data_IF_924793726935
#
_entry.id   IF_924793726935
#
_cell.length_a   1.000
_cell.length_b   1.000
_cell.length_c   1.000
_cell.angle_alpha   90.00
_cell.angle_beta   90.00
_cell.angle_gamma   90.00
#
_symmetry.space_group_name_H-M   'P 1'
#
loop_
_entity.id
_entity.type
_entity.pdbx_description
1 polymer ?
#
# COMPACT_ATOMS: atom_id res chain seq x y z
N UNK A 1 25.27 35.60 41.73
CA UNK A 1 24.25 35.16 40.68
C UNK A 1 24.33 35.56 39.44
N UNK A 2 24.20 34.85 38.23
CA UNK A 2 23.98 35.10 37.23
C UNK A 2 22.67 34.56 36.85
N UNK A 3 21.51 35.36 36.76
CA UNK A 3 20.37 34.93 35.67
C UNK A 3 20.96 35.05 34.64
N UNK A 4 20.15 34.01 34.00
CA UNK A 4 20.15 34.21 32.30
C UNK A 4 18.91 34.59 31.98
N UNK A 5 18.90 35.55 32.01
CA UNK A 5 17.81 36.12 31.56
C UNK A 5 17.59 35.52 30.23
N UNK A 6 16.12 34.79 30.03
CA UNK A 6 15.77 33.80 29.14
C UNK A 6 15.09 34.85 27.97
N UNK A 7 16.17 35.32 27.12
CA UNK A 7 16.07 35.97 25.95
C UNK A 7 16.21 35.24 24.57
N UNK A 8 14.93 35.28 24.22
CA UNK A 8 14.83 34.62 22.77
C UNK A 8 12.68 34.18 22.33
N UNK A 9 12.49 35.49 22.12
CA UNK A 9 11.02 35.04 21.77
C UNK A 9 10.66 35.86 19.99
N UNK A 10 11.58 35.02 19.45
CA UNK A 10 11.45 35.28 17.66
C UNK A 10 11.18 34.44 17.07
N UNK A 11 10.23 33.20 17.69
CA UNK A 11 10.38 32.03 16.68
C UNK A 11 8.94 32.43 15.67
N UNK A 12 9.20 31.46 14.55
CA UNK A 12 8.18 31.96 13.25
C UNK A 12 7.10 31.20 13.80
N UNK A 13 5.82 32.07 13.17
CA UNK A 13 4.45 31.38 13.45
C UNK A 13 4.16 29.67 13.45
N UNK A 14 5.13 29.03 12.87
CA UNK A 14 4.99 27.42 12.78
C UNK A 14 5.41 26.62 13.33
N UNK A 15 5.01 25.83 13.34
CA UNK A 15 5.82 24.70 13.89
C UNK A 15 6.85 24.25 14.06
N UNK A 16 8.06 23.70 13.96
CA UNK A 16 9.56 23.35 14.11
C UNK A 16 9.37 22.54 12.92
N UNK A 17 8.39 21.66 12.49
CA UNK A 17 8.94 20.47 10.90
C UNK A 17 8.52 21.65 10.14
N UNK A 18 7.23 22.34 9.87
CA UNK A 18 6.73 23.30 8.81
C UNK A 18 8.07 24.06 8.59
N UNK A 19 8.44 24.95 9.50
CA UNK A 19 9.40 25.78 9.34
C UNK A 19 10.70 25.36 8.07
N UNK A 20 10.94 24.14 9.05
CA UNK A 20 11.83 23.79 8.56
C UNK A 20 11.87 22.93 6.93
N UNK A 21 10.76 22.34 7.10
CA UNK A 21 10.22 21.97 5.44
C UNK A 21 10.24 23.22 4.88
N UNK A 22 9.35 24.60 5.06
CA UNK A 22 9.50 25.65 4.66
C UNK A 22 10.95 26.45 4.18
N UNK A 23 11.57 26.22 4.58
CA UNK A 23 13.20 26.55 4.46
C UNK A 23 14.10 25.97 3.98
N UNK A 24 13.49 24.34 3.69
CA UNK A 24 14.43 23.26 2.72
C UNK A 24 13.85 23.36 1.23
N UNK A 25 12.77 23.59 1.20
CA UNK A 25 11.98 24.35 0.05
C UNK A 25 12.25 25.22 -0.72
N UNK A 26 12.32 26.34 0.06
CA UNK A 26 12.83 27.58 -0.48
C UNK A 26 14.12 27.85 -0.92
N UNK A 27 14.89 26.59 -0.37
CA UNK A 27 17.12 26.96 -0.69
C UNK A 27 16.78 26.13 -1.75
N UNK A 28 16.12 25.26 -2.23
CA UNK A 28 16.19 24.55 -2.90
C UNK A 28 15.63 24.82 -4.14
N UNK A 29 14.70 25.74 -3.83
CA UNK A 29 14.14 26.50 -5.14
C UNK A 29 15.15 27.53 -5.37
N UNK A 30 15.80 28.53 -4.82
CA UNK A 30 16.32 29.55 -4.80
C UNK A 30 17.54 28.74 -5.51
N UNK A 31 18.04 28.19 -5.22
CA UNK A 31 19.14 27.38 -6.42
C UNK A 31 18.78 26.49 -7.34
N UNK A 32 18.03 26.80 -7.91
CA UNK A 32 17.43 26.09 -9.00
C UNK A 32 17.22 24.83 -9.16
N UNK A 33 17.38 24.02 -8.02
CA UNK A 33 17.46 22.30 -7.89
C UNK A 33 15.70 21.75 -7.98
N UNK A 34 14.35 22.48 -7.56
CA UNK A 34 13.83 22.12 -7.62
C UNK A 34 12.70 22.83 -8.46
N UNK A 35 11.87 22.61 -9.21
CA UNK A 35 10.98 23.14 -9.77
C UNK A 35 9.57 22.97 -8.88
N UNK A 36 8.78 24.06 -8.17
CA UNK A 36 7.83 23.55 -7.62
C UNK A 36 6.56 23.34 -8.35
N UNK A 37 6.46 23.80 -9.81
CA UNK A 37 5.37 22.92 -10.06
C UNK A 37 5.56 21.56 -10.69
N UNK A 38 6.82 20.91 -10.51
CA UNK A 38 7.18 19.62 -10.36
C UNK A 38 6.80 18.52 -8.96
N UNK A 39 7.19 19.05 -8.31
CA UNK A 39 6.78 19.27 -6.44
C UNK A 39 4.76 18.96 -6.71
N UNK A 40 4.46 20.30 -6.90
CA UNK A 40 3.28 20.32 -7.00
C UNK A 40 2.20 18.95 -8.16
N UNK A 41 3.06 18.93 -9.03
CA UNK A 41 2.08 17.41 -10.46
C UNK A 41 2.69 16.35 -9.56
N UNK A 42 3.55 15.88 -8.31
CA UNK A 42 3.83 14.81 -7.99
C UNK A 42 3.30 14.59 -6.64
N UNK A 43 2.61 15.74 -5.99
CA UNK A 43 1.86 15.49 -4.96
C UNK A 43 0.16 15.04 -5.66
N UNK A 44 -0.38 16.12 -6.50
CA UNK A 44 -1.19 15.50 -7.27
C UNK A 44 -1.64 13.95 -7.25
N UNK A 45 -0.55 13.91 -8.01
CA UNK A 45 -0.21 12.35 -8.55
C UNK A 45 -0.49 11.35 -7.66
N UNK A 46 -0.40 11.22 -6.42
CA UNK A 46 -0.26 10.64 -5.70
C UNK A 46 -1.04 10.90 -4.52
N UNK A 47 -2.06 11.90 -4.13
CA UNK A 47 -3.10 11.90 -4.00
C UNK A 47 -4.15 12.01 -4.34
N UNK A 48 -4.45 12.19 -5.74
CA UNK A 48 -5.55 12.41 -6.82
C UNK A 48 -5.55 11.11 -7.82
N UNK A 49 -4.57 10.62 -7.99
CA UNK A 49 -4.77 10.20 -9.54
C UNK A 49 -3.97 8.55 -9.61
N UNK A 50 -3.54 8.46 -8.38
CA UNK A 50 -2.70 6.91 -8.19
C UNK A 50 -3.10 6.40 -6.54
N UNK A 51 -3.92 5.34 -6.26
CA UNK A 51 -4.17 4.44 -5.46
C UNK A 51 -4.72 3.06 -5.21
N UNK A 52 -5.49 2.67 -3.83
CA UNK A 52 -5.27 1.27 -4.52
C UNK A 52 -7.21 0.86 -5.54
N UNK A 53 -7.47 1.95 -5.95
CA UNK A 53 -8.56 1.48 -7.14
C UNK A 53 -7.69 0.71 -7.98
N UNK A 54 -6.39 1.24 -8.36
CA UNK A 54 -5.84 0.54 -9.79
C UNK A 54 -5.53 -0.63 -9.40
N UNK A 55 -5.08 -1.28 -8.16
CA UNK A 55 -5.22 -2.86 -7.50
C UNK A 55 -6.37 -3.69 -7.31
N UNK A 56 -7.59 -3.04 -7.14
CA UNK A 56 -8.85 -3.09 -7.06
C UNK A 56 -9.15 -3.83 -8.64
N UNK A 57 -9.21 -2.78 -9.23
CA UNK A 57 -9.16 -3.23 -10.92
C UNK A 57 -8.41 -4.52 -11.57
N UNK A 58 -7.28 -4.65 -11.26
CA UNK A 58 -6.24 -6.11 -11.17
C UNK A 58 -6.65 -6.76 -10.34
N UNK A 59 -7.26 -6.74 -9.14
CA UNK A 59 -7.99 -8.28 -8.78
C UNK A 59 -8.87 -8.70 -9.61
N UNK A 60 -9.92 -7.57 -9.88
CA UNK A 60 -11.39 -7.80 -10.32
C UNK A 60 -10.90 -8.19 -11.37
N UNK A 61 -10.19 -8.06 -12.32
CA UNK A 61 -10.24 -8.91 -13.44
C UNK A 61 -9.37 -10.16 -13.46
N UNK A 62 -8.56 -10.53 -12.76
CA UNK A 62 -7.61 -11.55 -12.20
C UNK A 62 -9.28 -12.53 -11.64
N UNK A 63 -10.28 -12.26 -10.90
CA UNK A 63 -10.93 -12.74 -10.75
C UNK A 63 -11.98 -13.37 -11.83
N UNK A 64 -12.53 -12.71 -13.08
CA UNK A 64 -13.41 -12.87 -14.32
C UNK A 64 -12.45 -13.27 -15.25
N UNK A 65 -11.00 -12.98 -15.61
CA UNK A 65 -10.30 -13.97 -16.60
C UNK A 65 -9.27 -14.28 -16.24
N UNK A 66 -9.51 -15.85 -16.49
CA UNK A 66 -8.36 -16.75 -16.30
C UNK A 66 -7.23 -16.68 -17.16
N UNK A 67 -7.17 -16.09 -18.16
CA UNK A 67 -6.24 -15.93 -18.92
C UNK A 67 -5.14 -14.81 -18.65
N UNK A 68 -5.71 -13.80 -17.91
CA UNK A 68 -5.14 -12.45 -17.63
C UNK A 68 -4.50 -12.50 -15.88
N UNK A 69 -5.77 -13.90 -15.47
CA UNK A 69 -4.90 -14.40 -13.97
C UNK A 69 -3.64 -15.14 -14.21
N UNK A 70 -3.63 -16.17 -15.17
CA UNK A 70 -2.12 -16.91 -15.74
C UNK A 70 -1.37 -16.30 -16.10
N UNK A 71 -1.33 -15.04 -16.31
CA UNK A 71 -0.80 -13.84 -16.90
C UNK A 71 -0.12 -13.54 -16.00
N UNK A 72 -0.54 -12.62 -14.94
CA UNK A 72 -0.08 -12.36 -13.42
C UNK A 72 0.50 -13.27 -12.55
N UNK A 73 0.05 -14.42 -12.93
CA UNK A 73 1.19 -15.12 -12.12
C UNK A 73 2.33 -15.49 -12.72
N UNK A 74 2.66 -15.06 -13.76
CA UNK A 74 3.74 -15.55 -14.42
C UNK A 74 4.83 -14.14 -14.55
N UNK A 75 4.04 -13.09 -14.97
CA UNK A 75 4.95 -11.76 -14.70
C UNK A 75 3.64 -10.72 -14.57
N UNK A 76 4.07 -10.51 -13.47
CA UNK A 76 2.59 -9.83 -12.89
C UNK A 76 3.23 -8.26 -13.14
N UNK A 77 4.66 -7.75 -13.66
CA UNK A 77 4.85 -6.61 -14.49
C UNK A 77 4.16 -6.03 -15.30
N UNK A 78 4.38 -6.99 -16.59
CA UNK A 78 3.47 -6.78 -17.69
C UNK A 78 2.18 -7.20 -18.13
N UNK A 79 1.50 -7.90 -16.97
CA UNK A 79 0.32 -8.27 -16.58
C UNK A 79 -0.41 -6.81 -16.25
N UNK A 80 0.12 -5.90 -15.50
CA UNK A 80 -0.31 -4.85 -14.50
C UNK A 80 -0.30 -3.67 -15.49
N UNK A 81 1.34 -3.41 -15.93
CA UNK A 81 1.37 -2.90 -17.89
C UNK A 81 0.95 -2.88 -18.43
N UNK A 82 0.09 -3.60 -18.93
CA UNK A 82 -1.55 -4.26 -19.93
C UNK A 82 -2.51 -3.11 -19.41
N UNK A 83 -2.89 -3.18 -18.30
CA UNK A 83 -3.99 -2.01 -17.67
C UNK A 83 -3.58 -0.50 -17.58
N UNK A 84 -2.49 -0.22 -18.06
CA UNK A 84 -2.23 1.31 -18.39
C UNK A 84 -1.30 1.16 -17.49
N UNK A 85 -1.21 0.56 -15.77
CA UNK A 85 -0.59 0.81 -14.63
C UNK A 85 0.95 0.41 -14.50
N UNK A 86 1.45 1.78 -14.75
CA UNK A 86 3.18 1.51 -14.87
C UNK A 86 3.79 2.87 -13.79
N UNK A 87 4.70 2.82 -13.15
CA UNK A 87 5.79 3.96 -12.65
C UNK A 87 6.40 4.04 -11.39
N UNK A 88 6.79 4.21 -10.51
CA UNK A 88 7.42 4.54 -9.41
C UNK A 88 6.75 3.52 -8.56
N UNK A 89 7.73 2.53 -7.86
CA UNK A 89 7.53 1.90 -6.96
C UNK A 89 7.15 0.47 -7.38
N UNK A 90 6.50 0.37 -8.66
CA UNK A 90 5.85 -0.89 -9.21
C UNK A 90 6.63 -1.14 -10.85
N UNK A 91 7.97 -1.15 -10.50
CA UNK A 91 8.70 -1.29 -11.91
C UNK A 91 9.09 -3.14 -11.97
N UNK A 92 8.84 -3.62 -10.84
CA UNK A 92 8.79 -5.11 -10.56
C UNK A 92 8.09 -5.52 -9.48
N UNK A 93 6.85 -5.96 -10.17
CA UNK A 93 5.75 -7.00 -9.45
C UNK A 93 5.85 -8.23 -9.36
N UNK A 94 5.03 -8.86 -8.41
CA UNK A 94 4.85 -10.24 -8.02
C UNK A 94 3.66 -10.35 -7.59
N UNK A 95 2.39 -10.52 -7.88
CA UNK A 95 1.11 -10.80 -7.36
C UNK A 95 1.39 -12.49 -6.76
N UNK A 96 1.04 -12.63 -5.64
CA UNK A 96 0.63 -13.10 -4.59
C UNK A 96 -0.69 -13.97 -4.31
N UNK A 97 -1.17 -14.56 -4.92
CA UNK A 97 -2.95 -15.77 -5.07
C UNK A 97 -3.12 -16.65 -3.37
N UNK A 98 -3.46 -15.54 -2.92
CA UNK A 98 -4.54 -16.46 -1.39
C UNK A 98 -5.12 -17.48 -1.87
N UNK A 99 -5.27 -18.55 -1.10
CA UNK A 99 -5.82 -19.63 -1.34
C UNK A 99 -6.38 -20.08 -0.36
N UNK A 100 -7.23 -21.64 0.06
CA UNK A 100 -7.56 -21.65 1.14
C UNK A 100 -6.61 -22.59 2.06
N UNK A 101 -5.52 -22.69 1.39
CA UNK A 101 -4.36 -23.48 2.25
C UNK A 101 -3.53 -22.66 2.49
N UNK A 102 -3.18 -21.02 1.84
CA UNK A 102 -2.30 -20.08 2.05
C UNK A 102 -3.13 -18.91 2.05
N UNK A 103 -2.51 -17.98 2.96
CA UNK A 103 -2.68 -16.52 3.19
C UNK A 103 -1.37 -15.80 2.57
N UNK A 104 -1.41 -14.71 2.36
CA UNK A 104 -0.45 -14.24 1.94
C UNK A 104 -0.52 -12.55 2.78
N UNK A 105 0.99 -12.07 2.96
CA UNK A 105 0.76 -10.65 4.14
C UNK A 105 2.17 -9.96 3.55
N UNK A 106 2.11 -8.76 3.53
CA UNK A 106 3.29 -8.30 3.02
C UNK A 106 3.64 -6.88 4.12
N UNK A 107 4.67 -6.98 4.04
CA UNK A 107 5.45 -5.93 5.13
C UNK A 107 6.89 -5.31 4.74
N UNK A 108 7.25 -4.15 5.18
CA UNK A 108 8.90 -3.92 4.84
C UNK A 108 9.52 -3.79 6.08
N UNK A 109 10.22 -4.30 6.65
CA UNK A 109 10.73 -4.41 8.16
C UNK A 109 11.28 -3.43 8.13
N UNK A 110 12.17 -2.90 7.13
CA UNK A 110 13.27 -1.96 7.21
C UNK A 110 12.95 -0.89 6.99
N UNK A 111 11.77 -0.11 6.23
CA UNK A 111 11.14 1.25 5.79
C UNK A 111 9.91 1.00 5.82
N UNK A 112 9.41 1.15 4.17
CA UNK A 112 7.79 1.47 4.00
C UNK A 112 7.75 1.26 2.65
N UNK A 113 8.53 -0.08 1.72
CA UNK A 113 8.76 -0.36 0.68
C UNK A 113 7.02 -0.79 0.26
N UNK A 114 6.50 -0.30 -1.11
CA UNK A 114 5.10 -0.21 -0.88
C UNK A 114 4.73 -0.14 -2.72
N UNK A 115 4.25 -1.23 -2.99
CA UNK A 115 3.64 -0.79 -4.47
C UNK A 115 2.71 0.29 -5.16
N UNK A 116 3.63 1.23 -4.81
CA UNK A 116 2.34 2.73 -5.60
C UNK A 116 1.67 2.75 -6.18
N UNK A 117 2.61 2.46 -7.83
CA UNK A 117 1.64 2.11 -9.05
C UNK A 117 0.25 1.59 -8.81
N UNK A 118 -0.12 0.71 -7.90
CA UNK A 118 -1.32 0.21 -7.56
C UNK A 118 -1.94 0.51 -6.24
N UNK A 119 -1.22 0.66 -5.13
CA UNK A 119 -1.77 0.91 -4.02
C UNK A 119 -1.69 2.11 -3.55
N UNK A 120 -1.36 2.82 -4.04
CA UNK A 120 -0.62 4.28 -3.89
C UNK A 120 0.23 4.68 -2.72
N UNK A 121 0.16 5.47 -1.73
CA UNK A 121 0.94 5.91 -0.60
C UNK A 121 1.13 4.64 0.33
N UNK A 122 1.86 4.13 0.95
CA UNK A 122 1.63 3.23 2.33
C UNK A 122 0.78 4.04 3.32
N UNK A 123 -0.09 3.16 4.09
CA UNK A 123 -1.10 3.90 5.16
C UNK A 123 -0.20 3.91 6.85
N UNK A 124 -0.08 4.67 7.09
CA UNK A 124 0.73 5.02 8.28
C UNK A 124 0.97 4.35 9.20
N UNK A 125 0.02 2.97 9.95
CA UNK A 125 0.12 2.12 10.18
C UNK A 125 1.34 0.73 9.77
N UNK A 126 1.51 0.72 8.58
CA UNK A 126 2.10 -0.11 7.57
C UNK A 126 3.52 0.39 7.85
N UNK A 127 3.99 1.84 8.15
CA UNK A 127 5.00 2.21 7.72
C UNK A 127 5.43 2.53 9.38
N UNK A 128 4.61 2.25 10.60
CA UNK A 128 4.75 1.88 11.58
C UNK A 128 5.69 1.20 12.44
N UNK A 129 6.45 0.98 13.35
CA UNK A 129 7.69 0.15 14.10
C UNK A 129 6.63 -0.81 15.06
N UNK A 130 5.10 -0.78 15.19
CA UNK A 130 4.02 -1.91 15.83
C UNK A 130 3.99 -3.25 14.72
N UNK A 131 3.47 -2.32 13.44
CA UNK A 131 3.39 -3.04 12.59
C UNK A 131 4.58 -4.14 11.84
N UNK A 132 5.46 -3.32 11.56
CA UNK A 132 6.86 -3.20 11.21
C UNK A 132 7.67 -4.62 11.79
N UNK A 133 7.87 -4.60 13.12
CA UNK A 133 8.17 -5.54 14.01
C UNK A 133 7.69 -7.28 14.39
N UNK A 134 6.21 -7.01 14.52
CA UNK A 134 5.75 -8.12 14.48
C UNK A 134 4.89 -8.97 13.50
N UNK A 135 4.52 -8.13 12.67
CA UNK A 135 4.32 -8.94 10.92
C UNK A 135 4.99 -10.39 10.82
N UNK A 136 6.62 -9.83 11.34
CA UNK A 136 7.17 -11.08 10.65
C UNK A 136 7.30 -11.99 11.71
N UNK A 137 7.02 -12.03 13.06
CA UNK A 137 6.96 -12.57 14.28
C UNK A 137 6.26 -13.47 14.76
N UNK A 138 4.84 -12.53 14.51
CA UNK A 138 3.40 -13.04 15.28
C UNK A 138 2.18 -12.94 14.35
N UNK A 139 2.40 -12.96 13.03
CA UNK A 139 1.78 -12.32 11.42
C UNK A 139 -0.24 -12.98 11.69
N UNK A 140 -0.64 -14.10 12.99
CA UNK A 140 -1.82 -14.11 13.14
C UNK A 140 -2.37 -13.50 14.11
N UNK A 141 -1.38 -12.79 15.12
CA UNK A 141 -1.85 -12.13 16.19
C UNK A 141 -1.94 -10.57 15.37
N UNK A 142 -1.25 -10.07 14.80
CA UNK A 142 -1.08 -9.12 14.01
C UNK A 142 -2.39 -8.66 13.25
N UNK A 143 -2.88 -9.88 12.43
CA UNK A 143 -4.28 -10.23 11.83
C UNK A 143 -5.94 -9.83 12.54
N UNK A 144 -5.48 -10.26 13.97
CA UNK A 144 -6.60 -10.90 14.76
C UNK A 144 -6.44 -8.87 15.42
N UNK A 145 -5.44 -8.13 15.31
CA UNK A 145 -5.73 -6.86 15.36
C UNK A 145 -6.55 -6.04 14.89
N UNK A 146 -6.55 -6.30 13.10
CA UNK A 146 -6.77 -5.72 12.51
C UNK A 146 -8.40 -6.61 11.86
N UNK A 147 -8.76 -7.16 12.99
CA UNK A 147 -10.11 -8.37 12.70
C UNK A 147 -9.95 -9.54 12.02
N UNK A 148 -9.11 -10.10 11.54
CA UNK A 148 -8.82 -11.32 10.26
C UNK A 148 -8.83 -12.61 11.32
N UNK A 149 -9.68 -13.46 11.39
CA UNK A 149 -9.01 -14.67 12.52
C UNK A 149 -9.11 -15.26 10.98
N UNK A 150 -7.82 -16.23 11.11
CA UNK A 150 -7.90 -17.20 9.84
C UNK A 150 -8.30 -18.91 10.47
N UNK A 151 -8.47 -19.78 9.22
CA UNK A 151 -8.64 -21.17 9.86
C UNK A 151 -7.41 -21.56 10.02
N UNK A 152 -6.68 -22.20 11.30
CA UNK A 152 -6.14 -23.08 12.31
C UNK A 152 -4.90 -23.73 11.10
N UNK A 153 -5.58 -24.51 10.12
CA UNK A 153 -4.54 -25.01 8.73
C UNK A 153 -4.15 -24.29 7.75
N UNK A 154 -5.10 -23.06 7.80
CA UNK A 154 -4.33 -22.17 7.19
C UNK A 154 -2.73 -21.45 6.91
N UNK A 155 -1.75 -21.87 5.96
CA UNK A 155 -0.86 -21.02 6.40
C UNK A 155 -0.37 -20.10 5.98
N UNK A 156 -0.02 -18.85 7.05
CA UNK A 156 0.53 -17.62 6.82
C UNK A 156 1.94 -17.10 6.14
N UNK A 157 1.93 -16.77 4.91
CA UNK A 157 3.25 -16.20 4.63
C UNK A 157 3.58 -14.66 4.65
N UNK A 158 4.47 -14.27 4.96
CA UNK A 158 4.85 -12.96 5.17
C UNK A 158 6.00 -13.04 4.25
N UNK A 159 5.89 -11.83 3.43
CA UNK A 159 6.65 -11.35 2.56
C UNK A 159 7.32 -9.74 2.93
N UNK A 160 8.11 -10.18 2.93
CA UNK A 160 9.35 -9.08 3.30
C UNK A 160 10.16 -8.04 2.19
N UNK A 161 9.63 -7.06 2.08
CA UNK A 161 10.17 -6.30 0.48
C UNK A 161 11.51 -5.25 0.87
N UNK A 162 12.25 -6.39 0.75
CA UNK A 162 14.04 -6.00 1.05
C UNK A 162 14.69 -5.55 0.00
N UNK A 163 14.25 -5.71 -0.96
CA UNK A 163 14.67 -6.00 -2.48
C UNK A 163 13.33 -4.83 -2.99
N UNK A 164 14.22 -4.64 -4.54
CA UNK A 164 12.99 -3.67 -5.36
C UNK A 164 11.82 -4.35 -5.61
N UNK A 165 11.68 -5.90 -5.42
CA UNK A 165 10.36 -6.73 -6.00
C UNK A 165 9.18 -5.71 -4.51
N UNK A 166 8.24 -5.56 -5.52
CA UNK A 166 7.00 -5.13 -5.31
C UNK A 166 5.84 -6.10 -4.81
N UNK A 167 5.37 -6.13 -4.10
CA UNK A 167 4.14 -7.43 -4.12
C UNK A 167 2.72 -6.34 -3.84
N UNK A 168 1.77 -7.14 -4.59
CA UNK A 168 0.20 -7.56 -4.64
C UNK A 168 -0.30 -8.27 -4.57
N UNK A 169 -1.23 -8.63 -3.24
CA UNK A 169 -1.66 -9.87 -2.76
C UNK A 169 -3.00 -9.55 -3.32
N UNK A 170 -3.70 -10.59 -4.09
CA UNK A 170 -4.54 -11.22 -4.92
C UNK A 170 -5.76 -12.27 -3.54
N UNK A 171 -6.36 -11.31 -3.55
CA UNK A 171 -7.32 -12.04 -2.29
C UNK A 171 -8.53 -13.00 -3.33
N UNK A 172 -8.48 -13.94 -2.12
CA UNK A 172 -9.83 -14.95 -2.81
C UNK A 172 -11.13 -14.46 -2.86
N UNK A 173 -11.84 -14.46 -4.06
CA UNK A 173 -12.81 -14.08 -4.68
C UNK A 173 -13.62 -14.08 -3.57
N UNK A 174 -14.77 -13.63 -3.04
CA UNK A 174 -15.84 -14.34 -2.19
C UNK A 174 -16.94 -14.73 -2.64
N UNK A 175 -17.42 -16.02 -1.89
CA UNK A 175 -18.61 -16.70 -2.69
C UNK A 175 -20.30 -15.98 -2.78
N UNK A 176 -20.36 -16.12 -3.58
CA UNK A 176 -21.94 -15.19 -3.72
C UNK A 176 -21.60 -14.20 -4.64
N UNK A 177 -20.94 -14.24 -5.51
CA UNK A 177 -20.33 -12.93 -6.21
C UNK A 177 -20.29 -13.37 -7.96
N UNK A 178 -21.06 -15.09 -8.10
CA UNK A 178 -21.13 -15.82 -9.41
C UNK A 178 -21.52 -14.62 -10.08
N UNK A 179 -21.22 -14.33 -11.04
CA UNK A 179 -22.08 -13.37 -12.40
C UNK A 179 -22.11 -11.94 -12.49
N UNK A 180 -20.95 -11.80 -11.27
CA UNK A 180 -20.30 -10.25 -10.89
C UNK A 180 -19.76 -9.89 -12.13
N UNK A 181 -20.27 -8.66 -12.92
CA UNK A 181 -18.80 -7.77 -13.34
C UNK A 181 -17.81 -7.20 -12.78
N UNK A 182 -16.69 -6.87 -13.21
CA UNK A 182 -15.52 -6.50 -12.96
C UNK A 182 -15.94 -5.29 -11.84
N UNK A 183 -16.06 -4.50 -12.07
CA UNK A 183 -16.62 -2.94 -11.64
C UNK A 183 -17.17 -3.19 -10.32
N UNK A 184 -18.20 -4.34 -10.09
CA UNK A 184 -18.93 -4.34 -8.98
C UNK A 184 -18.13 -5.15 -7.97
N UNK A 185 -17.36 -6.13 -8.82
CA UNK A 185 -16.44 -7.38 -7.86
C UNK A 185 -15.42 -6.50 -7.65
N UNK A 186 -14.77 -5.36 -7.83
CA UNK A 186 -13.58 -4.50 -7.32
C UNK A 186 -13.96 -3.63 -6.35
N UNK A 187 -15.27 -3.09 -6.19
CA UNK A 187 -15.98 -2.82 -4.92
C UNK A 187 -15.50 -3.44 -3.72
N UNK A 188 -16.18 -4.81 -4.06
CA UNK A 188 -15.08 -5.66 -2.73
C UNK A 188 -13.74 -5.43 -2.38
N UNK A 189 -12.90 -5.36 -3.44
CA UNK A 189 -11.12 -5.47 -2.92
C UNK A 189 -10.69 -4.12 -2.24
N UNK A 190 -10.50 -4.65 -0.82
CA UNK A 190 -9.87 -3.09 -0.13
C UNK A 190 -8.37 -3.24 -0.10
N UNK A 191 -8.08 -2.05 0.10
CA UNK A 191 -6.50 -1.67 0.76
C UNK A 191 -6.03 -3.14 1.26
N UNK A 192 -6.40 -3.00 2.46
CA UNK A 192 -5.92 -3.92 3.23
C UNK A 192 -5.98 -5.65 2.47
N UNK A 193 -6.89 -5.96 2.09
CA UNK A 193 -6.87 -7.03 1.33
C UNK A 193 -6.02 -7.89 0.43
N UNK A 194 -5.59 -6.21 -0.47
CA UNK A 194 -4.37 -6.22 -0.96
C UNK A 194 -2.93 -6.42 -0.52
N UNK A 195 -2.89 -5.78 1.03
CA UNK A 195 -1.86 -6.06 1.36
C UNK A 195 -2.03 -7.26 2.23
N UNK A 196 -2.65 -7.81 2.45
CA UNK A 196 -3.03 -9.38 3.16
C UNK A 196 -3.22 -8.99 4.63
N UNK A 197 -3.49 -7.87 4.98
CA UNK A 197 -4.27 -7.55 6.76
C UNK A 197 -5.45 -7.88 6.74
N UNK A 198 -6.39 -8.22 5.66
CA UNK A 198 -7.79 -7.81 5.49
C UNK A 198 -8.13 -9.05 4.81
N UNK A 199 -9.28 -9.28 4.58
CA UNK A 199 -9.95 -10.29 3.23
C UNK A 199 -10.89 -9.56 2.60
N UNK A 200 -10.94 -9.85 1.51
CA UNK A 200 -12.31 -9.19 0.55
C UNK A 200 -13.46 -8.91 1.18
N UNK A 201 -13.91 -7.91 1.01
CA UNK A 201 -15.40 -7.82 1.43
C UNK A 201 -16.85 -8.92 0.90
N UNK A 202 -17.69 -9.39 2.11
CA UNK A 202 -18.55 -10.66 1.64
C UNK A 202 -19.46 -9.83 0.93
N UNK A 203 -20.25 -10.31 0.26
CA UNK A 203 -20.90 -9.79 -0.72
C UNK A 203 -22.38 -9.17 -0.21
N UNK A 204 -22.57 -9.88 0.78
CA UNK A 204 -23.65 -9.81 1.85
C UNK A 204 -22.87 -9.00 3.19
N UNK A 205 -23.77 -7.81 3.40
CA UNK A 205 -23.27 -7.69 5.12
C UNK A 205 -23.06 -8.50 6.62
N UNK A 206 -22.27 -8.87 7.03
CA UNK A 206 -22.51 -9.85 8.21
C UNK A 206 -23.11 -8.89 8.55
N UNK A 207 -24.28 -9.97 9.30
CA UNK A 207 -25.35 -9.70 10.44
C UNK A 207 -24.68 -8.83 11.59
#
# INVERSE_FOLDING_TARGET
MHDHDNDHDHGSDLDEMTARVRALETILTRKGLVDPAAVDAIIDTYQNKVGPRNGAAVVARAWTDPAFADHLRRDATAAIAQMGFTGRQGEHMQALFNSADTHHMVVCTLCSCYPWTVLGVPPVWYKSPAYRSRAVREPRAVLADFGVTLPAGQAVKVWDSTAELRYLVIPQRPAGTEGWDADRLAALVTRDSMIGTGLALSAEPQP
#
